data_IF_923833143123
#
_entry.id   IF_923833143123
#
_cell.length_a   1.000
_cell.length_b   1.000
_cell.length_c   1.000
_cell.angle_alpha   90.00
_cell.angle_beta   90.00
_cell.angle_gamma   90.00
#
_symmetry.space_group_name_H-M   'P 1'
#
loop_
_entity.id
_entity.type
_entity.pdbx_description
1 polymer ?
#
# COMPACT_ATOMS: atom_id res chain seq x y z
N UNK A 1 26.46 28.87 -20.14
CA UNK A 1 25.27 29.26 -20.41
C UNK A 1 24.30 27.85 -20.68
N UNK A 2 24.88 27.24 -21.12
CA UNK A 2 24.04 25.98 -21.84
C UNK A 2 23.93 24.61 -20.76
N UNK A 3 24.74 24.87 -19.88
CA UNK A 3 25.14 23.85 -19.16
C UNK A 3 24.30 24.04 -18.16
N UNK A 4 23.98 24.90 -17.30
CA UNK A 4 23.68 25.43 -16.31
C UNK A 4 22.19 25.26 -16.76
N UNK A 5 21.36 25.37 -18.00
CA UNK A 5 20.21 24.86 -18.52
C UNK A 5 19.62 22.99 -18.47
N UNK A 6 20.90 22.49 -19.05
CA UNK A 6 20.60 20.85 -18.82
C UNK A 6 20.74 20.89 -17.15
N UNK A 7 21.16 20.69 -16.47
CA UNK A 7 21.75 21.01 -15.19
C UNK A 7 20.37 21.17 -13.92
N UNK A 8 19.63 22.55 -14.91
CA UNK A 8 18.66 22.70 -13.77
C UNK A 8 16.78 21.93 -14.77
N UNK A 9 17.09 21.54 -15.60
CA UNK A 9 16.26 20.98 -16.23
C UNK A 9 16.24 18.97 -15.71
N UNK A 10 17.39 18.58 -15.19
CA UNK A 10 17.60 17.35 -14.52
C UNK A 10 16.81 17.77 -12.93
N UNK A 11 17.17 18.61 -12.46
CA UNK A 11 16.59 19.16 -11.00
C UNK A 11 15.32 18.93 -11.34
N UNK A 12 14.59 19.33 -11.78
CA UNK A 12 13.15 19.48 -12.32
C UNK A 12 12.67 18.16 -12.08
N UNK A 13 13.41 17.40 -13.13
CA UNK A 13 12.78 16.04 -13.30
C UNK A 13 13.45 14.96 -11.84
N UNK A 14 14.04 15.20 -11.13
CA UNK A 14 14.38 14.80 -9.88
C UNK A 14 12.98 14.61 -8.75
N UNK A 15 13.20 16.31 -8.85
CA UNK A 15 11.53 17.23 -8.30
C UNK A 15 10.63 16.46 -8.26
N UNK A 16 10.39 16.59 -9.52
CA UNK A 16 8.77 16.31 -10.17
C UNK A 16 8.42 14.61 -10.12
N UNK A 17 9.27 13.64 -10.00
CA UNK A 17 9.37 12.46 -9.93
C UNK A 17 8.64 11.98 -8.90
N UNK A 18 10.12 12.71 -7.87
CA UNK A 18 10.21 12.12 -6.36
C UNK A 18 8.58 13.05 -5.68
N UNK A 19 8.10 13.58 -6.33
CA UNK A 19 6.90 14.14 -5.61
C UNK A 19 5.69 13.32 -6.42
N UNK A 20 5.48 13.32 -7.81
CA UNK A 20 4.45 12.34 -7.98
C UNK A 20 4.39 10.90 -7.66
N UNK A 21 5.59 10.37 -7.24
CA UNK A 21 5.73 9.02 -6.38
C UNK A 21 5.28 9.10 -4.91
N UNK A 22 5.37 10.46 -4.55
CA UNK A 22 5.01 10.47 -2.80
C UNK A 22 3.86 10.42 -2.94
N UNK A 23 3.44 11.59 -3.89
CA UNK A 23 1.40 11.96 -4.10
C UNK A 23 0.63 10.15 -4.36
N UNK A 24 1.74 9.76 -5.61
CA UNK A 24 0.64 8.46 -5.75
C UNK A 24 0.48 7.66 -4.64
N UNK A 25 1.79 6.87 -3.83
CA UNK A 25 1.80 6.63 -2.51
C UNK A 25 0.99 7.15 -1.55
N UNK A 26 0.77 8.02 -1.36
CA UNK A 26 -0.26 8.48 -0.31
C UNK A 26 -1.94 8.25 -0.04
N UNK A 27 -1.80 9.00 -1.06
CA UNK A 27 -3.63 8.64 -2.00
C UNK A 27 -3.61 7.02 -1.45
N UNK A 28 -2.99 6.19 -2.55
CA UNK A 28 -3.62 4.74 -2.33
C UNK A 28 -2.94 4.41 -1.46
N UNK A 29 -2.22 4.28 -0.28
CA UNK A 29 -2.20 3.55 0.63
C UNK A 29 -2.63 4.22 1.90
N UNK A 30 -3.83 5.24 1.62
CA UNK A 30 -4.91 5.96 2.64
C UNK A 30 -5.92 5.37 2.40
N UNK A 31 -6.16 4.86 1.75
CA UNK A 31 -7.34 4.60 0.84
C UNK A 31 -7.56 3.11 1.51
N UNK A 32 -6.66 2.35 0.42
CA UNK A 32 -6.41 0.60 0.77
C UNK A 32 -6.32 0.56 2.67
N UNK A 33 -5.63 1.47 3.32
CA UNK A 33 -5.63 0.89 4.70
C UNK A 33 -6.93 1.33 5.68
N UNK A 34 -8.30 2.65 4.83
CA UNK A 34 -8.86 2.71 5.54
C UNK A 34 -10.16 1.42 4.66
N UNK A 35 -10.19 1.06 3.58
CA UNK A 35 -10.87 0.16 2.69
C UNK A 35 -10.56 -1.35 4.10
N UNK A 36 -9.11 -1.73 4.54
CA UNK A 36 -8.64 -2.60 5.07
C UNK A 36 -9.85 -2.21 6.68
N UNK A 37 -9.58 -1.97 6.68
CA UNK A 37 -9.98 -1.05 8.59
C UNK A 37 -12.03 -1.26 8.56
N UNK A 38 -12.21 -0.67 7.24
CA UNK A 38 -13.99 -1.39 7.12
C UNK A 38 -13.81 -2.68 7.20
N UNK A 39 -13.67 -3.43 5.93
CA UNK A 39 -13.73 -4.70 6.07
C UNK A 39 -13.16 -5.41 7.50
N UNK A 40 -12.44 -5.13 8.12
CA UNK A 40 -12.64 -6.22 9.51
C UNK A 40 -13.11 -5.84 10.19
N UNK A 41 -13.72 -4.59 10.23
CA UNK A 41 -14.34 -3.88 11.84
C UNK A 41 -16.10 -5.21 11.36
N UNK A 42 -16.31 -5.00 9.88
CA UNK A 42 -17.79 -5.55 9.54
C UNK A 42 -17.65 -7.29 9.72
N UNK A 43 -16.12 -7.90 9.44
CA UNK A 43 -15.76 -9.46 9.44
C UNK A 43 -14.76 -9.66 10.29
N UNK A 44 -15.04 -9.66 11.64
CA UNK A 44 -14.32 -9.94 13.52
C UNK A 44 -13.94 -11.50 13.12
N UNK A 45 -14.98 -12.50 12.33
CA UNK A 45 -14.35 -13.89 12.04
C UNK A 45 -12.71 -13.79 11.17
N UNK A 46 -12.94 -12.71 10.43
CA UNK A 46 -11.77 -12.78 9.48
C UNK A 46 -10.49 -12.53 10.25
N UNK A 47 -10.76 -11.22 11.23
CA UNK A 47 -9.55 -10.68 11.93
C UNK A 47 -9.11 -12.13 13.09
N UNK A 48 -10.23 -12.79 13.69
CA UNK A 48 -9.55 -13.87 14.47
C UNK A 48 -9.09 -14.73 13.37
N UNK A 49 -9.16 -15.12 12.44
CA UNK A 49 -8.46 -16.02 11.83
C UNK A 49 -7.32 -15.49 11.69
N UNK A 50 -7.15 -14.54 11.11
CA UNK A 50 -5.49 -13.57 10.49
C UNK A 50 -5.05 -13.69 11.71
N UNK A 51 -5.29 -13.38 12.93
CA UNK A 51 -4.11 -13.12 14.36
C UNK A 51 -4.20 -14.53 14.46
N UNK A 52 -5.08 -15.54 14.42
CA UNK A 52 -4.62 -16.79 14.95
C UNK A 52 -3.41 -17.29 13.62
N UNK A 53 -3.66 -16.56 12.93
CA UNK A 53 -2.02 -17.33 11.86
C UNK A 53 -1.08 -16.39 12.29
N UNK A 54 -1.27 -15.31 12.45
CA UNK A 54 -0.08 -14.41 12.55
C UNK A 54 0.75 -15.35 13.88
N UNK A 55 0.20 -15.49 15.53
CA UNK A 55 0.18 -16.10 15.98
C UNK A 55 1.13 -17.42 16.47
N UNK A 56 0.78 -18.28 14.74
CA UNK A 56 0.72 -19.66 14.82
C UNK A 56 2.25 -19.40 14.32
N UNK A 57 2.60 -18.26 13.85
CA UNK A 57 3.55 -18.35 12.52
C UNK A 57 4.83 -17.46 12.86
N UNK A 58 4.52 -16.76 13.49
CA UNK A 58 5.49 -15.27 14.14
C UNK A 58 5.47 -15.50 16.05
N UNK A 59 4.86 -15.86 16.21
CA UNK A 59 4.63 -16.32 17.77
C UNK A 59 4.28 -14.85 18.57
N UNK A 60 4.03 -15.18 19.47
CA UNK A 60 4.17 -13.74 20.42
C UNK A 60 4.95 -12.59 20.66
N UNK A 61 6.14 -13.22 20.84
CA UNK A 61 7.05 -12.56 21.13
C UNK A 61 7.77 -11.39 20.46
N UNK A 62 7.67 -11.41 19.20
CA UNK A 62 7.88 -10.57 18.31
C UNK A 62 7.01 -9.76 16.90
N UNK A 63 7.09 -8.87 16.39
CA UNK A 63 6.38 -8.52 15.47
C UNK A 63 6.68 -9.24 13.89
N UNK A 64 5.43 -8.92 13.27
CA UNK A 64 5.73 -10.00 11.79
C UNK A 64 7.06 -9.07 11.06
N UNK A 65 7.66 -10.04 10.33
CA UNK A 65 8.66 -8.91 9.31
C UNK A 65 8.51 -9.13 7.87
N UNK A 66 9.33 -8.72 6.73
CA UNK A 66 8.50 -9.29 5.54
C UNK A 66 9.58 -10.69 4.97
N UNK A 67 9.80 -11.15 6.09
CA UNK A 67 10.54 -12.88 6.03
C UNK A 67 9.14 -13.59 6.23
N UNK A 68 8.52 -13.44 7.14
CA UNK A 68 7.41 -14.12 7.33
C UNK A 68 6.19 -14.19 6.21
N UNK A 69 6.20 -13.20 4.92
CA UNK A 69 5.35 -13.28 3.94
C UNK A 69 4.85 -14.81 3.72
N UNK A 70 5.52 -15.09 2.90
CA UNK A 70 5.31 -16.46 2.54
C UNK A 70 4.59 -17.53 3.37
N UNK A 71 4.86 -17.63 4.41
CA UNK A 71 4.15 -18.17 5.52
C UNK A 71 2.98 -17.78 6.21
N UNK A 72 2.90 -16.46 5.87
CA UNK A 72 1.55 -16.50 5.95
C UNK A 72 0.24 -15.95 4.91
N UNK A 73 -0.25 -17.19 4.23
CA UNK A 73 -1.09 -17.37 2.77
C UNK A 73 -2.27 -16.27 3.24
N UNK A 74 -3.16 -16.46 4.82
CA UNK A 74 -4.54 -16.21 4.69
C UNK A 74 -4.31 -14.61 5.48
N UNK A 75 -3.48 -13.95 5.75
CA UNK A 75 -3.07 -12.54 5.92
C UNK A 75 -2.89 -12.28 4.43
N UNK A 76 -2.20 -13.03 3.31
CA UNK A 76 -1.83 -12.03 2.12
C UNK A 76 -2.95 -12.10 1.59
N UNK A 77 -4.03 -13.46 1.59
CA UNK A 77 -5.37 -13.47 0.75
C UNK A 77 -6.53 -12.10 1.51
N UNK A 78 -6.54 -11.70 2.28
CA UNK A 78 -7.06 -10.70 3.04
C UNK A 78 -6.09 -9.18 2.41
N UNK A 79 -5.23 -9.31 2.58
CA UNK A 79 -4.78 -8.04 1.54
C UNK A 79 -4.87 -7.64 0.00
N UNK A 80 -5.28 -8.74 -0.69
CA UNK A 80 -5.30 -8.94 -1.95
C UNK A 80 -7.12 -8.83 -2.05
N UNK A 81 -7.72 -9.74 -1.07
CA UNK A 81 -9.30 -9.01 -1.00
C UNK A 81 -9.94 -8.01 -0.54
N UNK A 82 -9.36 -7.13 -0.10
CA UNK A 82 -9.39 -5.67 0.35
C UNK A 82 -9.13 -4.71 -0.80
N UNK A 83 -8.26 -5.27 -1.88
CA UNK A 83 -8.16 -4.50 -2.80
C UNK A 83 -9.02 -5.01 -3.80
N UNK A 84 -9.07 -5.95 -4.22
CA UNK A 84 -10.38 -6.74 -4.89
C UNK A 84 -11.65 -6.12 -4.63
N UNK A 85 -12.49 -6.00 -3.35
CA UNK A 85 -13.61 -5.24 -2.69
C UNK A 85 -13.47 -3.85 -2.78
N UNK A 86 -12.49 -3.44 -2.71
CA UNK A 86 -12.00 -1.49 -2.95
C UNK A 86 -10.91 -1.36 -3.39
N UNK A 87 -11.10 -1.50 -4.86
CA UNK A 87 -10.03 -0.66 -5.64
C UNK A 87 -9.60 0.48 -5.64
N UNK A 88 -8.68 0.90 -5.11
CA UNK A 88 -8.63 2.15 -5.00
C UNK A 88 -8.31 3.02 -6.53
N UNK A 89 -8.13 2.42 -7.37
CA UNK A 89 -7.74 3.53 -8.30
C UNK A 89 -9.14 2.65 -9.74
N UNK A 90 -10.08 2.95 -9.62
CA UNK A 90 -11.77 2.09 -10.69
C UNK A 90 -11.32 2.38 -11.98
N UNK A 91 -11.14 3.08 -12.46
CA UNK A 91 -10.59 4.22 -13.70
C UNK A 91 -9.67 4.64 -13.62
N UNK A 92 -8.16 4.07 -14.09
CA UNK A 92 -7.06 4.05 -14.62
C UNK A 92 -6.04 5.07 -14.65
N UNK A 93 -6.51 6.14 -13.58
CA UNK A 93 -5.47 7.38 -13.34
C UNK A 93 -6.03 8.29 -14.29
N UNK A 94 -7.48 8.78 -14.54
CA UNK A 94 -7.73 10.10 -15.23
C UNK A 94 -7.46 10.81 -14.23
N UNK A 95 -6.13 11.93 -14.53
CA UNK A 95 -5.59 13.15 -13.71
C UNK A 95 -5.96 14.48 -13.98
N UNK A 96 -6.69 14.28 -15.13
CA UNK A 96 -7.25 15.53 -15.66
C UNK A 96 -7.48 16.82 -14.70
N UNK A 97 -7.32 16.28 -13.19
CA UNK A 97 -7.43 17.92 -12.35
C UNK A 97 -6.03 18.57 -12.06
N UNK A 98 -5.03 18.68 -12.81
CA UNK A 98 -3.63 19.40 -12.64
C UNK A 98 -3.83 19.62 -14.31
#
# INVERSE_FOLDING_TARGET
MLEQGGANADKEVIKNSAATAYVAGEYSTVASTLAFILAIVNYPEVQRKAQAEIDRVVGTDRLPTFQDRESLPYVMAICKETLRWHTVVPEGGDIHWF
#
